data_IF_631542590539
#
_entry.id   IF_631542590539
#
_cell.length_a   1.000
_cell.length_b   1.000
_cell.length_c   1.000
_cell.angle_alpha   90.00
_cell.angle_beta   90.00
_cell.angle_gamma   90.00
#
_symmetry.space_group_name_H-M   'P 1'
#
loop_
_entity.id
_entity.type
_entity.pdbx_description
1 polymer ?
#
# COMPACT_ATOMS: atom_id res chain seq x y z
N UNK A 1 5.50 9.28 0.12
CA UNK A 1 5.75 9.81 1.39
C UNK A 1 4.42 8.67 2.65
N UNK A 2 5.29 7.72 3.44
CA UNK A 2 4.69 6.91 4.05
C UNK A 2 4.98 7.69 5.65
N UNK A 3 4.15 7.98 6.47
CA UNK A 3 4.01 7.91 7.75
C UNK A 3 3.63 6.62 8.78
N UNK A 4 4.29 5.97 9.42
CA UNK A 4 4.34 5.10 10.13
C UNK A 4 4.27 5.25 11.72
N UNK A 5 3.18 4.16 11.98
CA UNK A 5 2.77 4.66 13.98
C UNK A 5 2.85 3.01 14.52
N UNK A 6 3.25 3.37 16.05
CA UNK A 6 3.24 2.12 16.91
C UNK A 6 1.66 1.81 17.65
N UNK A 7 1.64 1.07 17.94
CA UNK A 7 0.43 1.08 18.85
C UNK A 7 1.30 -0.28 19.55
N UNK A 8 1.01 0.03 21.17
CA UNK A 8 1.99 -0.56 22.16
C UNK A 8 0.98 -1.89 22.91
N UNK A 9 1.52 -2.49 23.88
CA UNK A 9 0.96 -3.61 24.89
C UNK A 9 0.48 -2.32 26.05
N UNK A 10 -1.05 -2.85 26.42
CA UNK A 10 -1.44 -2.09 27.60
C UNK A 10 -0.59 -1.56 28.76
N UNK A 11 0.46 -2.92 29.44
CA UNK A 11 1.50 -2.81 30.29
C UNK A 11 2.77 -3.08 30.25
N UNK A 12 3.15 -2.70 28.89
CA UNK A 12 4.52 -3.23 28.61
C UNK A 12 4.77 -2.54 27.19
N UNK A 13 5.92 -2.07 26.94
CA UNK A 13 6.98 -0.80 25.95
C UNK A 13 6.80 -2.42 24.86
N UNK A 14 6.61 -3.40 24.95
CA UNK A 14 6.26 -4.12 23.38
C UNK A 14 5.20 -3.79 22.27
N UNK A 15 5.87 -3.49 21.50
CA UNK A 15 4.98 -3.03 20.36
C UNK A 15 3.82 -4.20 19.96
N UNK A 16 2.49 -4.14 19.35
CA UNK A 16 1.47 -4.68 19.53
C UNK A 16 1.19 -5.23 17.84
N UNK A 17 1.33 -3.74 17.66
CA UNK A 17 1.21 -3.34 16.39
C UNK A 17 2.11 -2.77 15.38
N UNK A 18 1.94 -2.18 14.31
CA UNK A 18 2.38 -1.33 13.23
C UNK A 18 1.25 -0.63 12.30
N UNK A 19 0.74 0.46 12.33
CA UNK A 19 0.12 1.11 11.11
C UNK A 19 0.80 1.91 10.52
N UNK A 20 0.64 1.80 8.77
CA UNK A 20 1.23 3.19 8.39
C UNK A 20 0.15 3.51 6.98
N UNK A 21 0.58 4.61 6.85
CA UNK A 21 -0.19 5.58 5.97
C UNK A 21 0.55 6.21 4.93
N UNK A 22 0.49 5.90 3.72
CA UNK A 22 1.00 6.52 2.64
C UNK A 22 0.23 7.40 1.18
N UNK A 23 0.96 7.80 0.48
CA UNK A 23 0.37 8.86 -0.41
C UNK A 23 1.20 9.39 -1.53
N UNK A 24 0.56 9.42 -2.44
CA UNK A 24 2.11 9.95 -3.73
C UNK A 24 1.88 9.79 -5.24
N UNK A 25 2.13 10.06 -5.79
CA UNK A 25 2.20 9.89 -7.34
C UNK A 25 2.90 8.50 -7.85
N UNK A 26 2.36 7.80 -8.57
CA UNK A 26 3.30 6.14 -9.30
C UNK A 26 3.07 6.44 -11.24
N UNK A 27 4.44 6.71 -11.02
CA UNK A 27 4.47 6.63 -12.35
C UNK A 27 4.75 5.77 -13.14
N UNK A 28 3.89 4.69 -14.59
CA UNK A 28 3.90 3.27 -15.22
C UNK A 28 4.62 3.62 -16.22
N UNK A 29 5.95 3.10 -16.70
CA UNK A 29 6.44 2.89 -17.82
C UNK A 29 4.94 2.16 -18.85
N UNK A 30 4.65 1.17 -18.32
CA UNK A 30 4.06 -0.17 -18.99
C UNK A 30 2.79 -0.40 -17.29
N UNK A 31 1.84 0.13 -18.36
CA UNK A 31 0.75 -0.26 -17.70
C UNK A 31 0.70 -1.18 -16.76
N UNK A 32 0.58 -1.78 -15.31
CA UNK A 32 0.18 -2.77 -15.08
C UNK A 32 -0.89 -4.00 -14.95
N UNK A 33 -0.84 -5.23 -15.37
CA UNK A 33 -1.65 -6.35 -15.72
C UNK A 33 -2.80 -6.57 -14.91
N UNK A 34 -3.44 -6.19 -13.87
CA UNK A 34 -4.27 -5.93 -12.86
C UNK A 34 -4.90 -5.18 -13.09
N UNK A 35 -4.07 -3.50 -13.91
CA UNK A 35 -5.26 -2.60 -13.91
C UNK A 35 -5.64 -2.91 -15.28
N UNK A 36 -4.81 -3.32 -16.46
CA UNK A 36 -5.19 -4.09 -17.45
C UNK A 36 -6.77 -5.25 -17.35
N UNK A 37 -6.67 -5.59 -16.48
CA UNK A 37 -7.55 -6.89 -16.22
C UNK A 37 -8.71 -5.94 -15.49
N UNK A 38 -8.63 -4.99 -15.30
CA UNK A 38 -9.76 -4.09 -13.88
C UNK A 38 -10.31 -3.50 -15.25
N UNK A 39 -9.60 -2.69 -16.17
CA UNK A 39 -10.37 -1.99 -17.28
C UNK A 39 -10.94 -2.33 -18.31
N UNK A 40 -10.67 -4.07 -18.78
CA UNK A 40 -11.59 -4.77 -19.67
C UNK A 40 -12.46 -4.83 -19.13
N UNK A 41 -12.76 -5.50 -17.59
CA UNK A 41 -14.14 -5.56 -16.83
C UNK A 41 -14.90 -4.32 -16.90
N UNK A 42 -14.40 -2.92 -17.19
CA UNK A 42 -15.11 -1.56 -16.69
C UNK A 42 -15.00 -1.38 -18.45
N UNK A 43 -14.64 -1.29 -19.71
CA UNK A 43 -15.05 -0.89 -20.84
C UNK A 43 -14.15 0.49 -21.22
N UNK A 44 -13.45 0.22 -20.85
CA UNK A 44 -12.56 1.70 -20.17
C UNK A 44 -11.59 1.74 -21.19
N UNK A 45 -10.97 2.38 -22.21
CA UNK A 45 -10.62 2.06 -23.33
C UNK A 45 -9.18 3.21 -22.54
N UNK A 46 -8.44 3.36 -22.24
CA UNK A 46 -7.21 4.08 -21.60
C UNK A 46 -6.82 4.22 -20.12
N UNK A 47 -5.67 3.86 -20.12
CA UNK A 47 -4.74 3.96 -18.61
C UNK A 47 -3.97 5.10 -18.62
N UNK A 48 -3.98 6.24 -17.90
CA UNK A 48 -3.16 7.18 -17.86
C UNK A 48 -1.73 6.30 -16.98
N UNK A 49 -0.55 6.81 -17.52
CA UNK A 49 0.63 6.10 -16.96
C UNK A 49 0.94 7.14 -15.22
N UNK A 50 0.56 8.15 -15.24
CA UNK A 50 0.61 9.01 -13.95
C UNK A 50 -0.62 8.77 -12.59
N UNK A 51 -0.54 7.89 -12.20
CA UNK A 51 -1.79 8.16 -11.17
C UNK A 51 -1.24 8.67 -10.18
N UNK A 52 -2.15 8.38 -8.84
CA UNK A 52 -1.86 8.88 -7.59
C UNK A 52 -2.32 7.47 -7.20
N UNK A 53 -1.46 7.31 -5.91
CA UNK A 53 -1.65 6.15 -4.51
C UNK A 53 -1.93 6.31 -3.51
N UNK A 54 -2.66 5.65 -2.93
CA UNK A 54 -3.10 5.80 -1.74
C UNK A 54 -2.39 3.89 -0.99
N UNK A 55 -1.43 4.16 0.26
CA UNK A 55 -1.28 2.49 0.47
C UNK A 55 -1.96 3.04 2.17
N UNK A 56 -2.45 1.88 2.61
CA UNK A 56 -2.18 1.77 4.16
C UNK A 56 -1.49 0.45 4.57
N UNK A 57 -1.01 0.41 5.78
CA UNK A 57 -0.79 -1.13 6.26
C UNK A 57 -0.98 -1.38 7.55
N UNK A 58 -1.00 -2.56 7.56
CA UNK A 58 -0.94 -3.11 9.55
C UNK A 58 0.31 -4.31 9.59
N UNK A 59 1.30 -4.54 10.41
CA UNK A 59 2.36 -4.74 10.43
C UNK A 59 2.33 -5.87 12.05
N UNK A 60 2.34 -7.03 11.89
CA UNK A 60 2.46 -7.72 13.22
C UNK A 60 3.90 -8.37 13.82
N UNK A 61 4.47 -7.46 14.69
CA UNK A 61 5.87 -8.41 15.14
C UNK A 61 5.83 -9.80 15.60
N UNK A 62 6.53 -10.40 14.91
CA UNK A 62 7.06 -11.84 14.68
C UNK A 62 7.80 -12.49 16.40
N UNK A 63 8.54 -11.30 16.97
CA UNK A 63 8.72 -11.90 17.82
C UNK A 63 8.36 -12.04 18.96
N UNK A 64 6.79 -11.32 19.06
CA UNK A 64 5.56 -12.09 19.94
C UNK A 64 5.34 -13.17 19.83
N UNK A 65 5.59 -14.04 18.55
CA UNK A 65 4.71 -15.44 18.54
C UNK A 65 6.13 -16.05 17.96
N UNK A 66 7.66 -15.73 17.63
CA UNK A 66 8.59 -16.69 17.76
C UNK A 66 9.63 -16.64 18.33
N UNK A 67 9.75 -16.88 19.50
CA UNK A 67 11.22 -16.31 20.64
C UNK A 67 12.45 -16.35 20.38
N UNK A 68 12.95 -15.98 19.08
CA UNK A 68 14.36 -16.21 18.35
C UNK A 68 15.03 -14.81 18.07
N UNK A 69 16.71 -14.50 18.04
CA UNK A 69 16.60 -13.54 17.79
C UNK A 69 16.80 -13.02 16.40
N UNK A 70 16.74 -14.48 15.56
CA UNK A 70 16.83 -14.00 14.36
C UNK A 70 15.45 -13.15 13.71
N UNK A 71 14.31 -13.35 14.40
CA UNK A 71 13.10 -12.45 14.34
C UNK A 71 13.36 -11.37 15.10
N UNK A 72 13.83 -10.57 15.91
CA UNK A 72 14.22 -9.84 16.89
C UNK A 72 13.49 -8.50 15.73
N UNK A 73 12.60 -7.80 15.63
CA UNK A 73 12.19 -6.53 15.54
C UNK A 73 11.95 -6.57 13.57
N UNK A 74 11.38 -7.99 13.39
CA UNK A 74 10.46 -8.30 12.60
C UNK A 74 9.28 -8.31 12.33
N UNK A 75 8.56 -7.95 11.05
CA UNK A 75 7.34 -7.41 10.99
C UNK A 75 6.53 -8.27 9.98
N UNK A 76 5.30 -9.13 9.86
CA UNK A 76 4.68 -9.70 8.85
C UNK A 76 3.62 -8.71 8.44
N UNK A 77 3.28 -8.23 7.61
CA UNK A 77 2.37 -7.45 7.48
C UNK A 77 1.40 -7.38 6.22
N UNK A 78 0.15 -7.07 6.11
CA UNK A 78 -0.85 -7.01 4.98
C UNK A 78 -0.66 -4.98 4.45
N UNK A 79 -0.24 -4.86 3.02
CA UNK A 79 -0.38 -3.67 2.90
C UNK A 79 -1.51 -3.70 1.53
N UNK A 80 -2.78 -2.46 1.73
CA UNK A 80 -3.62 -2.69 0.58
C UNK A 80 -2.71 -1.11 0.07
N UNK A 81 -2.99 -1.51 -1.31
CA UNK A 81 -2.55 0.04 -2.25
C UNK A 81 -3.70 0.15 -3.17
N UNK A 82 -4.57 1.19 -3.22
CA UNK A 82 -5.77 1.98 -4.14
C UNK A 82 -4.30 2.66 -4.58
N UNK A 83 -4.47 2.39 -6.03
CA UNK A 83 -4.35 3.55 -7.34
C UNK A 83 -5.50 3.96 -7.97
N UNK A 84 -5.01 5.34 -7.98
CA UNK A 84 -6.48 5.99 -9.09
C UNK A 84 -5.59 6.92 -9.68
N UNK A 85 -7.09 7.80 -10.67
CA UNK A 85 -6.18 9.00 -11.40
C UNK A 85 -6.84 9.59 -10.02
N UNK A 86 -5.79 11.15 -10.08
CA UNK A 86 -6.31 12.60 -9.35
C UNK A 86 -7.47 13.05 -9.15
N UNK A 87 -8.12 12.73 -8.28
CA UNK A 87 -9.70 13.61 -8.00
C UNK A 87 -9.41 14.70 -7.52
N UNK A 88 -10.01 15.33 -8.94
CA UNK A 88 -9.90 17.13 -8.68
C UNK A 88 -9.11 17.96 -9.48
N UNK A 89 -8.40 17.12 -10.69
CA UNK A 89 -7.66 18.62 -11.86
C UNK A 89 -8.78 18.10 -12.81
N UNK A 90 -9.53 16.96 -13.17
CA UNK A 90 -10.35 16.28 -14.12
C UNK A 90 -11.34 17.07 -14.88
N UNK A 91 -11.59 18.54 -14.69
CA UNK A 91 -12.46 18.91 -15.61
C UNK A 91 -12.00 19.68 -16.59
N UNK A 92 -10.76 20.21 -16.76
CA UNK A 92 -9.76 20.23 -17.73
C UNK A 92 -9.13 19.22 -18.67
N UNK A 93 -9.20 17.92 -18.59
CA UNK A 93 -8.54 16.62 -19.04
C UNK A 93 -9.17 15.77 -18.76
N UNK A 94 -10.18 15.23 -19.80
CA UNK A 94 -10.77 14.41 -20.11
C UNK A 94 -10.55 12.65 -19.68
N UNK A 95 -9.26 12.72 -19.41
CA UNK A 95 -8.41 11.35 -19.46
C UNK A 95 -7.45 10.99 -18.18
N UNK A 96 -8.11 11.44 -16.61
CA UNK A 96 -8.03 10.49 -15.70
C UNK A 96 -8.72 9.25 -15.87
N UNK A 97 -8.58 8.50 -16.57
CA UNK A 97 -9.36 6.92 -16.59
C UNK A 97 -7.79 6.12 -16.07
N UNK A 98 -8.29 5.23 -15.37
CA UNK A 98 -7.26 4.27 -14.65
C UNK A 98 -7.15 4.21 -13.21
N UNK A 99 -6.60 3.19 -12.73
CA UNK A 99 -6.72 2.64 -11.40
C UNK A 99 -6.76 1.16 -10.95
N UNK A 100 -6.07 0.61 -10.14
CA UNK A 100 -6.42 -0.79 -9.31
C UNK A 100 -6.21 -0.74 -8.26
N UNK A 101 -6.81 -1.69 -7.31
CA UNK A 101 -6.26 -2.13 -5.56
C UNK A 101 -5.97 -3.71 -6.04
N UNK A 102 -4.79 -3.10 -4.74
CA UNK A 102 -3.80 -4.78 -4.69
C UNK A 102 -3.90 -4.91 -3.47
N UNK A 103 -3.67 -6.19 -3.10
CA UNK A 103 -3.33 -6.29 -1.42
C UNK A 103 -1.67 -7.33 -1.62
N UNK A 104 -1.16 -6.76 -0.67
CA UNK A 104 0.16 -7.33 -0.82
C UNK A 104 0.43 -7.81 0.61
N UNK A 105 1.37 -8.89 0.74
CA UNK A 105 2.16 -9.60 2.08
C UNK A 105 3.06 -8.97 2.06
N UNK A 106 3.44 -8.77 3.18
CA UNK A 106 4.99 -8.46 3.51
C UNK A 106 5.64 -8.86 4.78
N UNK A 107 7.13 -9.10 3.98
CA UNK A 107 8.03 -9.02 5.81
C UNK A 107 8.95 -8.47 6.15
N UNK A 108 8.72 -7.49 6.80
CA UNK A 108 10.28 -6.42 7.09
C UNK A 108 10.67 -6.59 8.22
N UNK A 109 12.36 -6.59 8.33
CA UNK A 109 13.01 -6.87 9.33
C UNK A 109 13.77 -5.36 9.61
N UNK A 110 13.46 -4.38 10.94
CA UNK A 110 14.10 -3.40 10.98
C UNK A 110 15.91 -3.92 11.21
N UNK A 111 16.75 -3.28 10.90
CA UNK A 111 17.90 -3.56 11.11
C UNK A 111 18.85 -2.53 12.12
#
# INVERSE_FOLDING_TARGET
LMGIGKGYMPWSDKVAFRWGFGMGLSYAQRVPVIEQIKQENKKSTGSNRLLTYLEWTVDLPIDGVIKSRLVRNCFVGVTVVHRSGLFGYSRANDDVRGGSDYYTLHLECLR
#
